data_IF_128683714336
#
_entry.id   IF_128683714336
#
_cell.length_a   1.000
_cell.length_b   1.000
_cell.length_c   1.000
_cell.angle_alpha   90.00
_cell.angle_beta   90.00
_cell.angle_gamma   90.00
#
_symmetry.space_group_name_H-M   'P 1'
#
loop_
_entity.id
_entity.type
_entity.pdbx_description
1 polymer ?
#
# COMPACT_ATOMS: atom_id res chain seq x y z
N UNK A 1 -9.91 16.17 5.71
CA UNK A 1 -9.18 15.04 6.99
C UNK A 1 -9.75 15.08 8.12
N UNK A 2 -10.49 16.35 8.46
CA UNK A 2 -11.22 16.18 9.79
C UNK A 2 -12.26 15.06 10.04
N UNK A 3 -12.83 15.02 8.96
CA UNK A 3 -13.69 13.52 8.80
C UNK A 3 -13.34 12.14 8.47
N UNK A 4 -11.64 11.89 8.06
CA UNK A 4 -10.63 10.77 7.86
C UNK A 4 -10.43 10.35 9.22
N UNK A 5 -10.52 9.05 9.63
CA UNK A 5 -10.17 8.53 10.66
C UNK A 5 -8.35 8.51 10.48
N UNK A 6 -7.25 8.65 11.74
CA UNK A 6 -5.90 8.72 11.79
C UNK A 6 -5.99 6.96 11.63
N UNK A 7 -5.53 6.62 11.21
CA UNK A 7 -5.15 4.69 11.55
C UNK A 7 -3.88 4.15 10.38
N UNK A 8 -3.34 3.12 11.11
CA UNK A 8 -2.60 2.63 10.58
C UNK A 8 -2.86 1.71 9.43
N UNK A 9 -2.22 2.25 7.97
CA UNK A 9 -2.39 1.30 7.30
C UNK A 9 -1.06 0.94 6.13
N UNK A 10 -0.96 0.05 5.32
CA UNK A 10 0.25 -0.36 4.47
C UNK A 10 -0.34 0.02 3.31
N UNK A 11 0.47 0.49 2.21
CA UNK A 11 0.59 0.58 1.26
C UNK A 11 1.36 0.20 0.11
N UNK A 12 0.57 -0.85 -0.47
CA UNK A 12 1.22 -1.60 -1.42
C UNK A 12 1.39 -0.86 -2.76
N UNK A 13 2.57 -1.66 -3.24
CA UNK A 13 3.02 -0.94 -5.16
C UNK A 13 3.56 -2.36 -5.62
N UNK A 14 2.70 -2.61 -6.72
CA UNK A 14 2.82 -3.88 -7.47
C UNK A 14 4.05 -3.66 -8.79
N UNK A 15 4.69 -4.42 -9.58
CA UNK A 15 5.28 -4.27 -10.32
C UNK A 15 4.91 -3.28 -11.56
N UNK A 16 3.56 -3.33 -12.18
CA UNK A 16 2.94 -2.94 -12.94
C UNK A 16 2.46 -1.64 -12.30
N UNK A 17 3.06 -1.12 -10.97
CA UNK A 17 2.57 0.43 -10.60
C UNK A 17 1.29 0.27 -10.57
N UNK A 18 0.53 -0.74 -9.87
CA UNK A 18 -0.60 -0.45 -8.76
C UNK A 18 -0.48 0.39 -7.95
N UNK A 19 -1.48 0.98 -7.28
CA UNK A 19 -0.68 1.15 -5.42
C UNK A 19 -2.21 1.38 -5.55
N UNK A 20 -2.31 0.30 -3.90
CA UNK A 20 -3.30 0.65 -2.94
C UNK A 20 -3.02 0.77 -1.74
N UNK A 21 -4.27 1.07 -0.90
CA UNK A 21 -3.73 1.60 0.76
C UNK A 21 -4.97 0.21 1.16
N UNK A 22 -3.82 -0.35 2.08
CA UNK A 22 -4.80 -0.97 2.79
C UNK A 22 -4.59 -1.37 4.41
N UNK A 23 -5.81 -1.33 5.28
CA UNK A 23 -6.02 -1.37 6.79
C UNK A 23 -4.49 -2.32 6.88
N UNK A 24 -3.72 -1.63 8.00
CA UNK A 24 -3.03 -2.78 8.79
C UNK A 24 -3.57 -4.30 9.40
N UNK A 25 -4.40 -3.76 10.11
CA UNK A 25 -5.01 -5.40 10.28
C UNK A 25 -5.61 -6.98 9.30
N UNK A 26 -5.43 -6.21 7.82
CA UNK A 26 -5.42 -7.34 6.84
C UNK A 26 -4.19 -8.22 6.55
N UNK A 27 -3.06 -7.34 7.18
CA UNK A 27 -1.92 -7.98 6.85
C UNK A 27 -1.34 -8.74 8.46
N UNK A 28 -2.38 -9.48 8.78
CA UNK A 28 -2.06 -10.55 10.25
C UNK A 28 -0.72 -11.33 9.84
N UNK A 29 0.68 -11.08 10.67
CA UNK A 29 0.99 -12.07 10.63
C UNK A 29 1.13 -13.24 10.66
N UNK A 30 1.16 -14.12 9.12
CA UNK A 30 1.39 -15.29 9.11
C UNK A 30 2.89 -16.19 10.26
N UNK A 31 2.49 -16.79 10.74
CA UNK A 31 3.65 -17.44 11.44
C UNK A 31 4.40 -18.08 10.35
N UNK A 32 5.75 -18.11 11.13
CA UNK A 32 6.54 -19.17 9.67
C UNK A 32 6.31 -20.37 9.88
N UNK A 33 6.08 -20.48 8.39
CA UNK A 33 5.42 -22.31 8.13
C UNK A 33 4.32 -22.50 7.37
N UNK A 34 3.12 -21.01 7.43
CA UNK A 34 2.34 -20.83 6.61
C UNK A 34 2.85 -20.84 5.15
N UNK A 35 2.61 -22.20 4.48
CA UNK A 35 2.01 -22.37 2.99
C UNK A 35 1.29 -21.59 2.59
N UNK A 36 1.42 -20.31 2.03
CA UNK A 36 0.86 -19.33 1.60
C UNK A 36 -0.91 -19.07 1.27
N UNK A 37 -1.41 -17.70 1.79
CA UNK A 37 -2.87 -18.15 1.58
C UNK A 37 -3.11 -17.68 0.37
N UNK A 38 -3.49 -18.17 -0.83
CA UNK A 38 -3.85 -17.94 -2.25
C UNK A 38 -4.77 -16.53 -2.21
N UNK A 39 -4.03 -15.19 -1.98
CA UNK A 39 -5.23 -14.04 -1.61
C UNK A 39 -5.79 -13.61 -2.81
N UNK A 40 -5.38 -13.70 -4.36
CA UNK A 40 -5.04 -13.72 -5.58
C UNK A 40 -5.52 -14.68 -6.11
N UNK A 41 -6.11 -15.23 -7.01
CA UNK A 41 -6.02 -15.90 -8.39
C UNK A 41 -5.64 -14.85 -8.81
N UNK A 42 -4.16 -15.29 -9.76
CA UNK A 42 -3.32 -14.19 -10.86
C UNK A 42 -3.64 -14.66 -11.45
N UNK A 43 -4.93 -13.67 -12.27
CA UNK A 43 -5.06 -13.58 -13.99
C UNK A 43 -3.60 -11.99 -13.69
N UNK A 44 -2.83 -12.75 -14.36
CA UNK A 44 -1.42 -12.01 -14.94
C UNK A 44 -0.99 -12.09 -13.33
N UNK A 45 0.22 -12.44 -13.53
CA UNK A 45 1.41 -12.24 -12.29
C UNK A 45 2.02 -10.38 -12.07
N UNK A 46 1.52 -10.05 -11.31
CA UNK A 46 1.44 -8.72 -10.74
C UNK A 46 1.75 -8.45 -9.34
N UNK A 47 2.70 -8.67 -9.13
CA UNK A 47 3.62 -8.85 -7.24
C UNK A 47 3.97 -7.66 -7.24
N UNK A 48 3.56 -8.09 -6.06
CA UNK A 48 4.08 -6.56 -4.93
C UNK A 48 5.04 -6.17 -4.51
N UNK A 49 5.99 -5.16 -4.88
CA UNK A 49 7.25 -4.96 -5.10
C UNK A 49 7.68 -3.98 -3.48
N UNK A 50 6.70 -3.34 -2.92
CA UNK A 50 6.97 -2.80 -1.55
C UNK A 50 6.01 -2.20 -1.08
N UNK A 51 5.91 -2.90 0.05
CA UNK A 51 5.43 -2.59 1.18
C UNK A 51 5.61 -1.30 2.19
N UNK A 52 4.99 -0.18 1.83
CA UNK A 52 5.42 1.01 3.03
C UNK A 52 4.08 0.94 4.80
N UNK A 53 4.42 1.01 5.46
CA UNK A 53 3.67 1.36 6.68
C UNK A 53 3.89 2.69 6.94
N UNK A 54 2.51 3.43 6.94
CA UNK A 54 1.84 4.61 7.14
C UNK A 54 0.50 4.82 7.77
N UNK A 55 0.46 6.06 8.21
CA UNK A 55 -0.96 7.05 8.84
C UNK A 55 -1.62 7.18 8.00
N UNK A 56 -2.85 7.35 7.89
CA UNK A 56 -4.03 7.58 7.12
C UNK A 56 -3.87 9.52 6.85
N UNK A 57 -3.27 10.08 7.91
CA UNK A 57 -3.14 11.59 7.38
C UNK A 57 -1.52 12.18 7.29
N UNK A 58 -0.80 10.84 7.17
CA UNK A 58 0.38 11.43 6.22
C UNK A 58 0.65 11.72 5.41
N UNK A 59 1.44 12.26 4.38
CA UNK A 59 1.44 12.47 3.28
C UNK A 59 2.73 11.86 2.65
N UNK A 60 2.46 10.97 1.16
CA UNK A 60 3.58 10.37 0.93
C UNK A 60 4.16 11.31 -0.06
N UNK A 61 5.60 10.89 -0.61
CA UNK A 61 6.42 12.09 -1.65
C UNK A 61 6.53 10.69 -2.57
N UNK A 62 5.75 10.93 -4.08
CA UNK A 62 6.36 10.51 -5.15
C UNK A 62 7.65 11.21 -6.01
N UNK A 63 8.64 10.87 -5.81
CA UNK A 63 9.76 11.39 -6.63
C UNK A 63 10.04 10.65 -8.38
N UNK A 64 9.88 11.33 -9.00
CA UNK A 64 10.21 11.28 -10.96
C UNK A 64 11.56 10.76 -11.28
N UNK A 65 11.91 10.46 -12.03
CA UNK A 65 13.39 10.63 -13.00
C UNK A 65 13.53 12.12 -13.77
N UNK A 66 12.23 12.93 -13.70
CA UNK A 66 12.59 14.28 -14.42
C UNK A 66 12.76 15.06 -13.07
N UNK A 67 13.09 14.92 -11.98
CA UNK A 67 13.69 16.04 -10.97
C UNK A 67 12.13 16.41 -10.36
N UNK A 68 11.30 15.62 -10.29
CA UNK A 68 10.16 16.63 -9.67
C UNK A 68 9.19 15.83 -8.73
N UNK A 69 8.86 16.24 -7.90
CA UNK A 69 8.20 15.62 -6.04
C UNK A 69 6.51 15.72 -6.50
N UNK A 70 5.99 14.95 -6.31
CA UNK A 70 4.69 15.36 -6.39
C UNK A 70 4.03 14.33 -4.47
N UNK A 71 3.09 15.00 -4.42
CA UNK A 71 2.65 14.58 -2.49
C UNK A 71 0.73 14.54 -2.48
N UNK A 72 0.60 13.59 -2.27
CA UNK A 72 -0.58 13.14 -1.96
C UNK A 72 -0.99 12.82 -0.55
N UNK A 73 -1.83 13.01 0.03
CA UNK A 73 -2.19 12.43 1.61
C UNK A 73 -2.47 10.93 1.33
N UNK A 74 -1.98 10.06 2.19
CA UNK A 74 -2.41 8.90 2.07
C UNK A 74 -3.56 8.24 2.16
N UNK A 75 -4.46 8.79 2.88
CA UNK A 75 -6.21 8.78 2.62
C UNK A 75 -6.79 8.82 0.90
N UNK A 76 -6.21 9.49 0.56
CA UNK A 76 -6.73 9.60 -1.17
C UNK A 76 -6.03 8.71 -2.06
N UNK A 77 -5.22 7.29 -1.43
CA UNK A 77 -4.94 6.43 -1.99
C UNK A 77 -5.77 5.48 -1.99
N UNK A 78 -6.15 4.99 -3.33
CA UNK A 78 -7.42 3.79 -3.46
C UNK A 78 -7.23 3.00 -2.52
N UNK A 79 -8.12 2.05 -2.11
CA UNK A 79 -8.18 0.74 -1.19
C UNK A 79 -7.94 -0.34 -2.34
#
# INVERSE_FOLDING_TARGET
EDLIPDESVLISLTERGYIKRVAATVFKSQSRGGRGVKGHTTKEEDEVVMLIPARSHDTMLFFSDKGKVYSEKVYQIPD
#
